data_IF_683952033770
#
_entry.id   IF_683952033770
#
_cell.length_a   1.000
_cell.length_b   1.000
_cell.length_c   1.000
_cell.angle_alpha   90.00
_cell.angle_beta   90.00
_cell.angle_gamma   90.00
#
_symmetry.space_group_name_H-M   'P 1'
#
loop_
_entity.id
_entity.type
_entity.pdbx_description
1 polymer ?
#
# COMPACT_ATOMS: atom_id res chain seq x y z
N UNK A 1 32.62 -1.35 -10.73
CA UNK A 1 33.21 -1.95 -10.70
C UNK A 1 34.20 -2.03 -9.45
N UNK A 2 34.64 -3.82 -8.96
CA UNK A 2 34.61 -3.53 -7.61
C UNK A 2 36.13 -4.27 -7.55
N UNK A 3 36.93 -3.65 -8.30
CA UNK A 3 38.28 -3.71 -8.45
C UNK A 3 39.01 -4.56 -7.85
N UNK A 4 38.74 -5.89 -7.60
CA UNK A 4 38.74 -7.14 -7.52
C UNK A 4 38.98 -8.40 -8.32
N UNK A 5 40.12 -9.20 -8.31
CA UNK A 5 39.87 -10.15 -9.28
C UNK A 5 39.09 -11.26 -9.46
N UNK A 6 39.47 -12.08 -10.47
CA UNK A 6 38.67 -13.10 -10.82
C UNK A 6 38.68 -14.07 -9.80
N UNK A 7 39.73 -14.65 -9.44
CA UNK A 7 39.89 -15.38 -8.77
C UNK A 7 39.35 -15.33 -6.91
N UNK A 8 39.67 -13.83 -6.71
CA UNK A 8 38.66 -13.51 -5.14
C UNK A 8 37.62 -13.45 -5.56
N UNK A 9 36.46 -12.91 -6.65
CA UNK A 9 35.36 -13.71 -6.77
C UNK A 9 34.92 -14.58 -6.85
N UNK A 10 35.75 -15.25 -7.70
CA UNK A 10 35.67 -17.17 -7.19
C UNK A 10 35.30 -17.65 -5.92
N UNK A 11 36.32 -16.55 -5.16
CA UNK A 11 36.31 -17.82 -3.92
C UNK A 11 35.50 -17.03 -2.69
N UNK A 12 35.38 -15.59 -2.81
CA UNK A 12 34.24 -15.38 -2.16
C UNK A 12 32.23 -16.22 -2.58
N UNK A 13 32.42 -16.11 -3.81
CA UNK A 13 31.27 -16.71 -4.18
C UNK A 13 30.93 -18.18 -3.56
N UNK A 14 32.20 -19.24 -3.68
CA UNK A 14 32.44 -20.49 -3.08
C UNK A 14 32.37 -20.39 -1.70
N UNK A 15 32.17 -19.27 -0.73
CA UNK A 15 32.41 -18.98 0.94
C UNK A 15 30.78 -18.72 0.90
N UNK A 16 30.67 -17.78 0.25
CA UNK A 16 28.92 -17.66 0.07
C UNK A 16 28.40 -19.02 0.20
N UNK A 17 28.24 -20.14 -0.61
CA UNK A 17 28.00 -21.03 -1.15
C UNK A 17 27.89 -22.13 -0.04
N UNK A 18 29.05 -22.53 0.50
CA UNK A 18 29.38 -23.33 1.81
C UNK A 18 28.74 -22.26 3.08
N UNK A 19 28.50 -21.28 3.27
CA UNK A 19 28.10 -20.98 4.15
C UNK A 19 26.25 -20.86 4.33
N UNK A 20 26.22 -21.10 2.74
CA UNK A 20 24.57 -21.01 2.94
C UNK A 20 23.69 -22.23 2.71
N UNK A 21 25.22 -23.25 2.62
CA UNK A 21 24.38 -24.80 1.89
C UNK A 21 23.95 -24.82 0.39
N UNK A 22 23.82 -23.49 0.01
CA UNK A 22 23.18 -24.00 -1.29
C UNK A 22 24.18 -23.70 -2.45
N UNK A 23 24.06 -24.82 -3.40
CA UNK A 23 24.69 -24.04 -5.14
C UNK A 23 23.84 -22.98 -5.47
N UNK A 24 24.56 -22.00 -5.97
CA UNK A 24 24.11 -20.96 -6.57
C UNK A 24 24.45 -20.69 -7.85
N UNK A 25 25.37 -21.36 -8.90
CA UNK A 25 25.91 -21.56 -9.94
C UNK A 25 25.96 -22.89 -9.98
N UNK A 26 26.36 -23.26 -11.61
CA UNK A 26 25.83 -24.05 -12.33
C UNK A 26 27.13 -23.83 -13.27
N UNK A 27 28.74 -24.63 -13.64
CA UNK A 27 29.27 -24.95 -14.66
C UNK A 27 28.58 -25.58 -15.53
N UNK A 28 28.15 -24.85 -17.10
CA UNK A 28 27.74 -25.10 -18.59
C UNK A 28 28.56 -25.38 -19.40
N UNK A 29 28.72 -26.17 -20.63
CA UNK A 29 29.68 -26.03 -21.80
C UNK A 29 29.63 -24.08 -22.27
N UNK A 30 28.48 -23.57 -21.67
CA UNK A 30 28.17 -22.29 -22.69
C UNK A 30 28.98 -20.88 -21.67
N UNK A 31 29.21 -21.49 -20.11
CA UNK A 31 29.73 -20.83 -19.25
C UNK A 31 28.80 -20.77 -18.21
N UNK A 32 29.41 -20.16 -16.81
CA UNK A 32 28.55 -19.88 -15.17
C UNK A 32 27.07 -19.72 -15.80
N UNK A 33 26.43 -20.58 -14.99
CA UNK A 33 24.30 -19.99 -15.19
C UNK A 33 24.24 -20.25 -13.45
N UNK A 34 23.62 -19.24 -13.30
CA UNK A 34 22.58 -19.34 -12.09
C UNK A 34 21.68 -20.95 -11.75
N UNK A 35 21.80 -21.66 -10.88
CA UNK A 35 20.51 -22.18 -10.22
C UNK A 35 19.24 -21.35 -9.72
N UNK A 36 18.25 -21.66 -9.84
CA UNK A 36 17.39 -21.63 -9.24
C UNK A 36 16.96 -20.98 -8.21
N UNK A 37 17.72 -21.09 -7.14
CA UNK A 37 18.48 -20.43 -5.80
C UNK A 37 18.92 -19.49 -6.20
N UNK A 38 19.74 -19.61 -6.74
CA UNK A 38 20.59 -18.68 -7.39
C UNK A 38 20.19 -17.52 -8.32
N UNK A 39 19.19 -17.39 -8.61
CA UNK A 39 17.95 -16.52 -9.19
C UNK A 39 17.39 -16.09 -8.21
N UNK A 40 16.65 -16.82 -7.21
CA UNK A 40 15.91 -15.96 -5.93
C UNK A 40 16.75 -15.11 -5.68
N UNK A 41 18.26 -16.09 -4.56
CA UNK A 41 19.20 -14.77 -4.35
C UNK A 41 19.71 -13.37 -4.90
N UNK A 42 19.99 -13.76 -5.89
CA UNK A 42 20.20 -12.73 -6.92
C UNK A 42 19.28 -11.83 -6.59
N UNK A 43 17.86 -11.84 -7.11
CA UNK A 43 16.66 -10.74 -6.91
C UNK A 43 16.84 -10.56 -5.56
N UNK A 44 16.84 -10.64 -4.52
CA UNK A 44 17.03 -10.87 -3.35
C UNK A 44 18.06 -9.65 -2.99
N UNK A 45 18.93 -10.05 -3.38
CA UNK A 45 20.77 -9.31 -3.31
C UNK A 45 20.52 -7.96 -3.47
N UNK A 46 19.89 -7.91 -4.73
CA UNK A 46 19.37 -6.72 -5.74
C UNK A 46 18.58 -6.10 -4.93
N UNK A 47 17.61 -6.13 -4.29
CA UNK A 47 16.78 -5.52 -3.64
C UNK A 47 17.59 -4.74 -2.30
N UNK A 48 17.74 -6.07 -1.39
CA UNK A 48 18.84 -5.42 -0.49
C UNK A 48 20.27 -4.24 -0.68
N UNK A 49 21.09 -4.97 -1.56
CA UNK A 49 21.48 -3.75 -2.01
C UNK A 49 20.86 -2.28 -2.29
N UNK A 50 19.99 -2.24 -3.28
CA UNK A 50 19.39 -1.30 -3.55
C UNK A 50 18.69 -0.12 -2.39
N UNK A 51 18.07 -1.23 -1.01
CA UNK A 51 18.30 -0.74 0.02
C UNK A 51 19.03 -0.21 0.95
N UNK A 52 20.33 -0.65 1.01
CA UNK A 52 21.44 -0.08 1.39
C UNK A 52 21.96 0.79 1.34
N UNK A 53 21.44 1.42 -0.24
CA UNK A 53 22.41 2.47 -0.79
C UNK A 53 21.48 3.88 -0.49
N UNK A 54 19.58 3.04 -0.62
CA UNK A 54 18.78 4.67 -0.43
C UNK A 54 18.99 4.82 1.02
N UNK A 55 19.27 3.91 2.19
CA UNK A 55 19.56 4.31 3.74
C UNK A 55 20.79 4.91 4.00
N UNK A 56 21.70 4.92 3.03
CA UNK A 56 22.86 5.84 2.97
C UNK A 56 22.49 7.22 2.39
N UNK A 57 21.95 7.24 1.47
CA UNK A 57 21.41 9.02 1.00
C UNK A 57 20.24 9.24 1.85
N UNK A 58 19.45 8.53 2.31
CA UNK A 58 18.62 9.22 3.56
C UNK A 58 19.40 9.23 4.83
N UNK A 59 20.29 8.79 5.29
CA UNK A 59 21.51 9.48 6.16
C UNK A 59 22.60 10.77 5.75
N UNK A 60 22.52 11.07 4.84
CA UNK A 60 23.65 12.13 4.04
C UNK A 60 22.17 12.88 4.04
N UNK A 61 20.77 13.08 3.57
CA UNK A 61 19.72 13.76 3.51
C UNK A 61 18.97 14.26 5.06
N UNK A 62 19.36 13.27 5.91
CA UNK A 62 19.22 13.94 7.14
C UNK A 62 20.20 14.50 8.11
N UNK A 63 21.23 14.47 7.33
CA UNK A 63 22.54 15.63 7.82
C UNK A 63 22.46 16.91 7.13
N UNK A 64 21.92 17.11 6.08
CA UNK A 64 21.71 18.14 5.17
C UNK A 64 20.55 18.50 5.73
N UNK A 65 19.55 19.28 6.42
CA UNK A 65 18.57 20.06 7.31
C UNK A 65 18.13 20.74 5.67
N UNK A 66 17.58 20.39 4.90
CA UNK A 66 16.60 20.81 3.96
C UNK A 66 15.58 21.79 5.17
N UNK A 67 15.90 22.59 5.61
CA UNK A 67 14.92 23.82 6.23
C UNK A 67 13.70 24.12 5.24
N UNK A 68 12.33 23.28 5.68
CA UNK A 68 11.56 23.98 4.26
C UNK A 68 11.21 22.43 3.64
N UNK A 69 11.13 21.20 3.49
CA UNK A 69 10.59 20.41 2.76
C UNK A 69 9.73 19.61 3.59
N UNK A 70 8.98 18.95 3.48
CA UNK A 70 7.65 18.35 3.68
C UNK A 70 7.88 17.24 2.88
N UNK A 71 7.93 15.48 3.22
CA UNK A 71 8.23 14.57 2.72
C UNK A 71 6.61 13.66 2.51
N UNK A 72 6.54 13.50 2.19
CA UNK A 72 4.42 13.14 1.83
C UNK A 72 4.92 11.44 1.34
N UNK A 73 4.60 10.71 2.28
CA UNK A 73 4.28 9.45 2.14
C UNK A 73 2.89 8.73 0.80
N UNK A 74 3.75 8.17 -0.05
CA UNK A 74 2.52 7.59 -1.45
C UNK A 74 3.01 6.70 -1.46
N UNK A 75 1.68 5.68 -1.36
CA UNK A 75 1.41 4.28 -1.68
C UNK A 75 -0.08 4.13 -2.92
N UNK A 76 -0.10 2.83 -3.63
CA UNK A 76 -1.80 3.04 -4.36
C UNK A 76 -3.08 3.24 -3.43
N UNK A 77 -2.68 2.72 -1.91
CA UNK A 77 -3.41 2.67 -0.86
C UNK A 77 -3.74 4.57 -0.12
N UNK A 78 -2.43 5.23 -1.02
CA UNK A 78 -2.26 6.71 -0.28
C UNK A 78 -2.16 7.19 -1.31
N UNK A 79 -2.90 7.32 -2.66
CA UNK A 79 -2.55 8.65 -3.14
C UNK A 79 -2.47 9.72 -3.05
N UNK A 80 -1.70 10.23 -3.52
CA UNK A 80 -1.52 12.12 -3.32
C UNK A 80 -2.00 12.64 -4.31
N UNK A 81 -2.70 12.60 -5.38
CA UNK A 81 -3.67 13.20 -6.09
C UNK A 81 -4.17 14.23 -5.65
N UNK A 82 -5.75 14.12 -4.59
CA UNK A 82 -5.95 14.98 -4.22
C UNK A 82 -4.48 16.44 -3.22
N UNK A 83 -4.01 16.05 -3.15
CA UNK A 83 -2.97 16.84 -2.56
C UNK A 83 -1.86 17.96 -3.68
N UNK A 84 -1.86 16.82 -5.05
CA UNK A 84 -1.54 17.50 -6.18
C UNK A 84 -2.21 18.95 -6.62
N UNK A 85 -3.51 18.41 -6.94
CA UNK A 85 -4.48 19.29 -7.37
C UNK A 85 -4.87 20.88 -6.20
N UNK A 86 -4.32 20.38 -4.86
CA UNK A 86 -3.90 21.60 -3.83
C UNK A 86 -2.93 22.22 -4.33
N UNK A 87 -1.39 22.02 -4.77
CA UNK A 87 -0.62 22.69 -5.08
C UNK A 87 -0.45 23.87 -5.09
N UNK A 88 -0.91 24.32 -6.54
CA UNK A 88 -0.95 25.74 -6.35
C UNK A 88 -1.24 26.38 -5.43
N UNK A 89 -2.27 26.50 -4.89
CA UNK A 89 -2.74 26.98 -3.62
C UNK A 89 -1.99 27.59 -2.73
N UNK A 90 -1.42 26.04 -2.39
CA UNK A 90 -0.34 25.80 -0.78
C UNK A 90 0.77 26.97 -1.46
N UNK A 91 1.19 26.42 -2.47
CA UNK A 91 2.40 27.41 -3.25
C UNK A 91 2.05 29.48 -2.57
N UNK A 92 1.00 30.01 -3.19
CA UNK A 92 0.44 30.88 -3.06
C UNK A 92 0.81 31.39 -1.47
N UNK A 93 0.41 30.49 -0.44
CA UNK A 93 0.74 30.74 0.94
C UNK A 93 1.44 30.59 1.88
N UNK A 94 2.12 29.76 0.93
CA UNK A 94 3.54 28.87 2.00
C UNK A 94 4.83 28.88 0.51
N UNK A 95 5.07 29.54 -0.17
CA UNK A 95 6.71 29.82 -1.26
C UNK A 95 7.68 28.93 -0.78
N UNK A 96 8.09 29.58 0.52
CA UNK A 96 9.52 28.61 1.10
C UNK A 96 9.32 27.16 1.06
N UNK A 97 7.71 26.16 1.19
CA UNK A 97 7.58 25.21 1.72
C UNK A 97 8.03 24.30 -0.02
N UNK A 98 8.68 23.56 0.02
CA UNK A 98 8.66 22.38 -1.09
C UNK A 98 8.29 20.74 -0.46
N UNK A 99 7.17 20.29 -1.36
CA UNK A 99 6.98 18.75 -1.22
C UNK A 99 7.84 18.07 -1.93
N UNK A 100 7.97 16.88 -1.28
CA UNK A 100 9.06 15.70 -1.83
C UNK A 100 7.95 14.63 -1.80
N UNK A 101 7.77 14.02 -2.58
CA UNK A 101 7.19 12.87 -2.69
C UNK A 101 7.86 11.70 -2.78
N UNK A 102 7.39 10.56 -1.67
CA UNK A 102 8.56 9.62 -0.96
C UNK A 102 7.53 8.26 -1.55
N UNK A 103 7.94 7.48 -2.39
CA UNK A 103 6.94 6.43 -3.03
C UNK A 103 7.14 4.93 -1.57
N UNK A 104 6.11 4.34 -1.31
CA UNK A 104 6.60 3.18 -0.22
C UNK A 104 5.76 2.31 -0.41
N UNK A 105 6.41 0.66 -0.40
CA UNK A 105 5.43 -0.51 -0.81
C UNK A 105 4.53 -0.49 -0.01
N UNK A 106 3.08 -0.60 0.02
CA UNK A 106 1.93 -1.13 1.00
C UNK A 106 2.10 -2.44 1.21
N UNK A 107 2.55 -2.81 2.26
CA UNK A 107 2.18 -3.90 2.76
C UNK A 107 2.78 -3.81 4.44
N UNK A 108 1.70 -4.65 5.28
CA UNK A 108 1.15 -4.57 6.74
C UNK A 108 2.57 -3.46 7.79
N UNK A 109 3.77 -4.41 6.95
CA UNK A 109 4.63 -4.08 8.21
C UNK A 109 5.82 -2.93 7.56
N UNK A 110 5.80 -2.63 6.26
CA UNK A 110 5.79 -0.69 5.47
C UNK A 110 4.95 -0.21 6.45
N UNK A 111 3.64 -0.58 6.20
CA UNK A 111 2.88 0.26 6.62
C UNK A 111 3.17 0.98 8.08
N UNK A 112 3.54 0.11 9.21
CA UNK A 112 3.05 -0.17 10.68
C UNK A 112 4.38 0.55 10.72
N UNK A 113 5.71 0.12 10.25
CA UNK A 113 7.05 0.85 10.12
C UNK A 113 6.97 2.15 9.75
N UNK A 114 6.30 2.53 8.33
CA UNK A 114 6.46 4.06 8.48
C UNK A 114 5.52 4.99 9.23
N UNK A 115 4.46 4.40 9.52
CA UNK A 115 3.62 5.62 10.70
C UNK A 115 4.46 5.51 11.86
N UNK A 116 5.00 4.77 12.66
CA UNK A 116 5.73 4.26 13.74
C UNK A 116 7.27 5.55 13.21
N UNK A 117 7.63 5.77 12.63
CA UNK A 117 8.72 6.53 12.25
C UNK A 117 8.10 7.77 11.30
N UNK A 118 6.94 8.20 11.30
CA UNK A 118 6.97 9.54 10.86
C UNK A 118 7.64 11.19 11.72
N UNK A 119 8.09 11.40 10.48
CA UNK A 119 9.42 12.50 10.54
C UNK A 119 10.67 12.14 10.36
N UNK A 120 10.85 11.17 10.00
CA UNK A 120 12.43 10.22 9.70
C UNK A 120 12.65 10.40 8.36
N UNK A 121 11.78 9.29 7.57
CA UNK A 121 11.85 9.69 6.22
C UNK A 121 10.79 9.78 5.48
N UNK A 122 9.72 9.95 6.22
CA UNK A 122 7.97 10.21 5.54
C UNK A 122 7.55 11.22 6.50
N UNK A 123 7.21 12.33 6.15
CA UNK A 123 7.13 13.66 7.35
C UNK A 123 5.50 13.13 7.66
N UNK A 124 4.52 12.80 6.35
CA UNK A 124 3.21 12.76 6.50
C UNK A 124 2.65 11.68 5.31
N UNK A 125 1.66 11.39 5.71
CA UNK A 125 0.47 10.61 5.11
C UNK A 125 -0.68 10.77 4.82
N UNK A 126 -1.53 10.95 3.64
CA UNK A 126 -2.55 10.98 3.41
C UNK A 126 -3.59 9.98 3.22
N UNK A 127 -4.95 9.50 3.98
CA UNK A 127 -5.09 8.27 4.03
C UNK A 127 -6.83 8.40 4.94
N UNK A 128 -7.52 7.17 4.88
CA UNK A 128 -8.50 6.81 6.12
C UNK A 128 -7.77 6.30 7.47
N UNK A 129 -8.32 6.61 8.25
CA UNK A 129 -7.88 6.39 9.80
C UNK A 129 -9.28 6.40 10.81
N UNK A 130 -8.59 5.83 11.87
CA UNK A 130 -9.38 6.43 13.29
C UNK A 130 -8.57 5.86 14.30
N UNK A 131 -9.15 6.00 15.21
CA UNK A 131 -8.27 6.27 16.59
C UNK A 131 -7.74 5.12 17.25
N UNK A 132 -8.23 3.78 16.52
CA UNK A 132 -7.84 2.69 17.54
C UNK A 132 -6.18 2.64 16.40
N UNK A 133 -6.43 2.89 14.93
CA UNK A 133 -5.71 2.63 14.05
C UNK A 133 -4.37 3.62 14.39
N UNK A 134 -4.52 4.52 14.77
CA UNK A 134 -3.49 5.77 15.30
C UNK A 134 -2.82 5.24 16.43
N UNK A 135 -3.51 4.76 17.50
CA UNK A 135 -3.17 4.42 18.80
C UNK A 135 -2.42 3.36 18.13
N UNK A 136 -2.96 2.21 17.74
CA UNK A 136 -2.04 0.68 17.21
C UNK A 136 -0.73 1.22 16.68
N UNK A 137 -0.61 2.33 15.73
CA UNK A 137 0.36 2.68 14.66
C UNK A 137 1.22 4.15 15.52
N UNK A 138 1.11 3.94 16.80
CA UNK A 138 2.17 5.30 17.67
C UNK A 138 1.86 6.44 16.70
N UNK A 139 0.92 6.98 15.93
CA UNK A 139 1.19 8.40 15.23
C UNK A 139 -0.52 9.03 15.49
N UNK A 140 -0.24 10.27 15.36
CA UNK A 140 -1.28 11.44 15.41
C UNK A 140 -2.06 11.63 13.88
N UNK A 141 -3.72 11.84 13.56
CA UNK A 141 -4.27 12.42 13.03
C UNK A 141 -4.66 13.69 13.14
N UNK A 142 -5.24 14.10 11.63
CA UNK A 142 -5.72 15.15 11.95
C UNK A 142 -7.17 14.83 9.92
N UNK A 143 -8.00 15.15 11.00
CA UNK A 143 -9.39 14.41 10.26
C UNK A 143 -9.75 15.75 9.47
N UNK A 144 -8.94 15.82 7.90
CA UNK A 144 -9.49 16.86 6.86
C UNK A 144 -10.92 17.13 6.30
N UNK A 145 -11.38 15.91 5.94
CA UNK A 145 -12.53 15.58 5.57
C UNK A 145 -13.06 14.13 6.22
N UNK A 146 -14.57 13.80 6.08
CA UNK A 146 -15.29 12.36 5.99
C UNK A 146 -15.91 12.38 4.36
N UNK A 147 -15.18 10.82 3.93
CA UNK A 147 -15.06 10.06 2.70
C UNK A 147 -16.40 9.13 2.83
N UNK A 148 -17.34 9.00 2.05
CA UNK A 148 -18.29 8.36 2.34
C UNK A 148 -17.58 6.53 1.81
N UNK A 149 -18.17 5.24 2.56
CA UNK A 149 -18.09 4.52 2.11
C UNK A 149 -18.69 3.99 1.08
N UNK A 150 -17.85 3.30 -0.04
CA UNK A 150 -17.93 2.77 -1.38
C UNK A 150 -17.98 1.27 -1.61
N UNK A 151 -18.42 1.09 -2.88
CA UNK A 151 -18.24 -0.79 -3.59
C UNK A 151 -17.41 -0.25 -4.61
N UNK A 152 -16.43 -1.43 -4.24
CA UNK A 152 -16.03 -1.12 -5.40
C UNK A 152 -16.20 -2.81 -6.32
N UNK A 153 -16.70 -2.70 -7.48
CA UNK A 153 -16.47 -4.26 -8.58
C UNK A 153 -16.03 -4.37 -9.79
N UNK A 154 -16.13 -5.54 -10.00
CA UNK A 154 -15.23 -5.47 -11.84
C UNK A 154 -15.90 -4.69 -12.89
N UNK A 155 -15.13 -4.56 -13.57
CA UNK A 155 -15.94 -3.63 -14.17
C UNK A 155 -16.99 -4.83 -15.82
N UNK A 156 -16.94 -6.39 -15.00
CA UNK A 156 -17.99 -7.09 -15.94
C UNK A 156 -18.96 -7.32 -14.90
N UNK A 157 -18.79 -7.09 -13.47
CA UNK A 157 -19.91 -7.41 -12.66
C UNK A 157 -21.28 -7.00 -13.15
N UNK A 158 -22.08 -7.44 -12.79
CA UNK A 158 -23.61 -7.21 -12.50
C UNK A 158 -23.55 -5.96 -12.34
N UNK A 159 -23.37 -5.11 -11.42
CA UNK A 159 -23.37 -4.05 -10.95
C UNK A 159 -22.75 -2.76 -11.56
N UNK A 160 -21.52 -3.43 -12.49
CA UNK A 160 -20.66 -2.17 -12.50
C UNK A 160 -21.80 -1.28 -13.92
N UNK A 161 -22.42 -1.65 -14.36
CA UNK A 161 -24.04 -0.80 -14.99
C UNK A 161 -24.19 0.51 -14.35
N UNK A 162 -24.55 0.36 -12.88
CA UNK A 162 -25.18 1.61 -12.44
C UNK A 162 -24.14 2.39 -12.37
N UNK A 163 -24.85 3.93 -11.56
CA UNK A 163 -23.81 4.97 -11.16
C UNK A 163 -24.25 5.03 -9.79
N UNK A 164 -24.84 4.54 -8.79
CA UNK A 164 -25.01 4.44 -7.63
C UNK A 164 -25.82 2.69 -7.51
N UNK A 165 -25.48 2.66 -6.16
CA UNK A 165 -26.11 1.01 -5.69
C UNK A 165 -27.22 1.29 -4.37
N UNK A 166 -27.86 0.84 -4.20
CA UNK A 166 -28.85 0.90 -3.03
C UNK A 166 -28.21 -0.39 -2.43
N UNK A 167 -29.11 -1.00 -1.29
CA UNK A 167 -28.73 -1.74 0.09
C UNK A 167 -28.80 -2.45 -0.70
N UNK A 168 -30.29 -3.28 -1.65
CA UNK A 168 -31.00 -4.18 -1.93
C UNK A 168 -30.20 -4.77 -3.08
N UNK A 169 -29.58 -3.74 -3.96
CA UNK A 169 -28.15 -4.17 -4.90
C UNK A 169 -27.47 -5.17 -4.41
N UNK A 170 -26.91 -5.32 -3.08
CA UNK A 170 -25.80 -6.18 -2.77
C UNK A 170 -26.58 -7.64 -1.91
N UNK A 171 -27.93 -7.68 -2.16
CA UNK A 171 -28.67 -9.06 -1.40
C UNK A 171 -27.98 -10.23 -2.23
N UNK A 172 -27.43 -11.10 -2.12
CA UNK A 172 -27.09 -12.24 -2.54
C UNK A 172 -25.44 -12.06 -2.59
N UNK A 173 -24.59 -11.07 -2.74
CA UNK A 173 -22.96 -10.67 -3.02
C UNK A 173 -22.21 -10.87 -1.38
N UNK A 174 -21.15 -11.24 -2.23
CA UNK A 174 -20.30 -11.26 -0.78
C UNK A 174 -19.47 -10.12 -0.76
N UNK A 175 -19.64 -9.50 0.28
CA UNK A 175 -19.25 -8.15 0.54
C UNK A 175 -17.65 -8.32 1.40
N UNK A 176 -16.52 -8.04 0.16
CA UNK A 176 -15.59 -7.90 0.93
C UNK A 176 -15.02 -6.78 2.11
N UNK A 177 -15.11 -6.92 3.53
CA UNK A 177 -14.72 -5.89 4.68
C UNK A 177 -13.50 -6.16 5.54
N UNK A 178 -12.87 -5.37 5.77
CA UNK A 178 -11.41 -5.87 7.02
C UNK A 178 -11.99 -5.80 8.03
N UNK A 179 -11.45 -6.91 8.49
CA UNK A 179 -11.46 -7.62 9.91
C UNK A 179 -12.07 -6.66 11.06
N UNK A 180 -13.29 -7.49 12.32
CA UNK A 180 -13.86 -7.02 12.55
C UNK A 180 -12.36 -6.19 13.72
N UNK A 181 -12.73 -5.13 14.00
CA UNK A 181 -11.29 -4.30 14.64
C UNK A 181 -10.46 -3.32 14.14
N UNK A 182 -10.48 -4.01 12.67
CA UNK A 182 -9.94 -2.72 11.99
C UNK A 182 -10.24 -1.17 12.27
N UNK A 183 -11.22 -0.66 12.36
CA UNK A 183 -11.75 0.36 12.12
C UNK A 183 -13.38 0.61 12.84
N UNK A 184 -13.61 1.59 13.73
CA UNK A 184 -14.48 1.49 14.56
C UNK A 184 -15.83 1.38 13.44
N UNK A 185 -15.17 2.75 12.44
CA UNK A 185 -16.76 3.14 11.12
C UNK A 185 -16.66 1.56 10.48
N UNK A 186 -15.83 0.88 9.89
CA UNK A 186 -16.14 -0.52 9.19
C UNK A 186 -17.03 -1.02 10.05
N UNK A 187 -16.73 -1.25 11.38
CA UNK A 187 -17.37 -1.93 12.30
C UNK A 187 -19.27 -1.72 12.72
N UNK A 188 -19.11 -0.56 12.40
CA UNK A 188 -20.74 -0.14 12.25
C UNK A 188 -21.43 -0.31 11.08
N UNK A 189 -20.77 -0.80 9.84
CA UNK A 189 -21.20 -0.77 9.36
C UNK A 189 -21.29 -2.18 9.21
N UNK A 190 -20.87 -3.25 9.26
CA UNK A 190 -20.79 -4.37 9.66
C UNK A 190 -21.92 -4.87 10.34
N UNK A 191 -21.94 -4.18 11.34
CA UNK A 191 -22.94 -4.65 12.36
C UNK A 191 -24.90 -4.61 12.28
N UNK A 192 -24.40 -3.19 11.38
CA UNK A 192 -25.76 -3.21 10.67
C UNK A 192 -26.29 -3.98 9.60
N UNK A 193 -25.08 -4.51 8.67
CA UNK A 193 -25.41 -5.52 7.48
C UNK A 193 -25.62 -6.57 8.74
N UNK A 194 -25.13 -6.99 10.06
CA UNK A 194 -25.53 -8.33 9.84
C UNK A 194 -26.70 -8.32 10.79
N UNK A 195 -27.18 -7.20 11.43
CA UNK A 195 -28.43 -7.12 11.75
C UNK A 195 -29.80 -6.47 10.88
N UNK A 196 -29.59 -6.38 9.84
CA UNK A 196 -30.44 -5.65 9.47
C UNK A 196 -30.54 -5.93 7.82
N UNK A 197 -29.73 -6.52 7.25
CA UNK A 197 -29.17 -7.31 5.74
C UNK A 197 -28.51 -8.39 5.32
N UNK A 198 -29.13 -9.67 6.47
CA UNK A 198 -28.16 -10.74 6.52
C UNK A 198 -28.93 -11.56 5.54
N UNK A 199 -28.98 -10.87 4.24
CA UNK A 199 -28.74 -11.60 2.84
C UNK A 199 -27.49 -10.86 2.24
N UNK A 200 -26.59 -10.29 2.78
CA UNK A 200 -25.25 -9.65 2.70
C UNK A 200 -23.99 -10.63 3.14
N UNK A 201 -23.36 -11.16 2.11
CA UNK A 201 -22.50 -12.38 2.96
C UNK A 201 -21.35 -11.55 3.20
N UNK A 202 -20.75 -11.46 4.18
CA UNK A 202 -19.46 -10.53 4.77
C UNK A 202 -18.44 -11.48 4.63
N UNK A 203 -17.20 -11.17 3.65
CA UNK A 203 -15.88 -11.96 3.55
C UNK A 203 -14.74 -11.14 4.53
N UNK A 204 -14.41 -11.90 5.25
CA UNK A 204 -12.88 -10.82 5.89
C UNK A 204 -11.47 -11.09 5.12
N UNK A 205 -11.05 -9.55 5.14
CA UNK A 205 -9.87 -10.02 4.53
C UNK A 205 -8.56 -9.25 5.87
N UNK A 206 -7.59 -8.99 5.64
CA UNK A 206 -6.63 -8.55 6.73
C UNK A 206 -6.19 -6.96 6.55
N UNK A 207 -5.91 -6.55 5.16
CA UNK A 207 -5.30 -5.27 4.55
C UNK A 207 -5.72 -5.43 3.10
N UNK A 208 -5.66 -4.09 3.41
CA UNK A 208 -6.22 -3.13 2.01
C UNK A 208 -4.64 -3.42 1.14
N UNK A 209 -4.55 -4.43 0.09
CA UNK A 209 -3.22 -4.25 -1.04
C UNK A 209 -3.69 -4.25 -2.04
N UNK A 210 -3.10 -4.36 -3.31
CA UNK A 210 -3.38 -4.63 -4.50
C UNK A 210 -3.66 -6.17 -4.85
N UNK A 211 -3.89 -6.56 -3.95
CA UNK A 211 -3.79 -8.40 -3.87
C UNK A 211 -5.56 -8.59 -3.91
N UNK A 212 -6.38 -7.50 -2.42
CA UNK A 212 -7.48 -7.84 -2.56
C UNK A 212 -7.91 -6.82 -3.75
N UNK A 213 -7.38 -5.95 -4.45
CA UNK A 213 -8.27 -5.56 -5.42
C UNK A 213 -8.08 -6.46 -6.61
N UNK A 214 -7.21 -7.26 -6.83
CA UNK A 214 -6.90 -7.91 -8.22
C UNK A 214 -7.71 -9.15 -7.51
N UNK A 215 -7.91 -9.50 -6.25
CA UNK A 215 -9.27 -10.60 -6.09
C UNK A 215 -10.32 -10.04 -6.30
N UNK A 216 -10.96 -8.98 -5.91
CA UNK A 216 -12.45 -8.42 -6.24
C UNK A 216 -12.42 -8.77 -7.76
N UNK A 217 -11.59 -8.24 -8.41
CA UNK A 217 -11.36 -8.18 -10.06
C UNK A 217 -11.68 -9.34 -10.80
N UNK A 218 -10.85 -10.85 -10.13
CA UNK A 218 -10.88 -12.29 -10.66
C UNK A 218 -12.27 -13.02 -9.87
N UNK A 219 -12.94 -12.13 -8.91
CA UNK A 219 -14.24 -12.75 -8.69
C UNK A 219 -15.80 -11.97 -8.73
N UNK A 220 -16.75 -12.39 -8.25
CA UNK A 220 -17.53 -11.69 -8.22
C UNK A 220 -18.04 -10.88 -6.89
N UNK A 221 -16.65 -11.02 -5.78
CA UNK A 221 -17.12 -10.53 -4.84
C UNK A 221 -16.96 -8.55 -4.58
N UNK A 222 -17.58 -8.13 -3.91
CA UNK A 222 -17.63 -6.63 -3.59
C UNK A 222 -16.67 -5.93 -2.59
N UNK A 223 -15.88 -5.28 -3.11
CA UNK A 223 -14.67 -5.01 -2.37
C UNK A 223 -15.45 -3.19 -1.56
N UNK A 224 -15.83 -3.33 0.19
CA UNK A 224 -15.66 -1.61 0.49
C UNK A 224 -14.66 -0.86 0.08
N UNK A 225 -14.32 0.13 -0.43
CA UNK A 225 -13.68 1.12 -0.86
C UNK A 225 -13.95 2.25 -0.30
N UNK A 226 -13.05 3.30 -1.01
CA UNK A 226 -13.40 4.78 -0.74
C UNK A 226 -13.17 5.23 -2.38
N UNK A 227 -13.86 6.39 -2.49
CA UNK A 227 -13.85 7.22 -4.08
C UNK A 227 -12.39 7.56 -4.76
N UNK A 228 -11.69 7.82 -3.31
CA UNK A 228 -9.85 7.90 -3.32
C UNK A 228 -8.98 6.89 -4.23
N UNK A 229 -9.80 5.54 -4.11
CA UNK A 229 -8.87 4.63 -4.59
C UNK A 229 -9.75 4.27 -6.30
N UNK A 230 -10.80 5.04 -6.65
CA UNK A 230 -10.69 4.91 -7.91
C UNK A 230 -9.96 4.33 -9.28
N UNK A 231 -8.32 5.24 -9.38
CA UNK A 231 -7.03 4.83 -9.73
C UNK A 231 -6.38 3.45 -9.96
N UNK A 232 -6.54 3.07 -8.58
CA UNK A 232 -5.77 1.54 -8.01
C UNK A 232 -5.85 0.41 -8.67
N UNK A 233 -6.67 0.49 -9.36
CA UNK A 233 -7.30 -0.97 -10.39
C UNK A 233 -7.49 -0.61 -11.27
N UNK A 234 -7.35 -0.40 -12.51
CA UNK A 234 -8.22 -0.29 -14.15
C UNK A 234 -9.00 -0.87 -14.86
N UNK A 235 -9.46 -2.02 -13.90
CA UNK A 235 -10.55 -3.14 -14.32
C UNK A 235 -11.17 -2.93 -13.22
N UNK A 236 -11.55 -2.17 -12.08
CA UNK A 236 -12.34 -2.11 -11.02
C UNK A 236 -13.53 -0.42 -11.13
N UNK A 237 -14.38 -0.40 -10.59
CA UNK A 237 -15.39 0.36 -10.72
C UNK A 237 -15.88 0.64 -9.84
N UNK A 238 -15.09 2.29 -9.01
CA UNK A 238 -16.09 2.48 -7.44
C UNK A 238 -17.26 3.02 -7.83
N UNK A 239 -18.65 2.69 -6.84
CA UNK A 239 -19.47 2.74 -6.73
C UNK A 239 -20.01 3.46 -5.42
N UNK A 240 -20.74 5.05 -5.46
CA UNK A 240 -20.96 4.97 -4.38
C UNK A 240 -22.57 4.37 -3.28
N UNK A 241 -22.92 4.14 -2.73
CA UNK A 241 -23.99 3.41 -1.93
C UNK A 241 -24.66 4.04 -1.58
N UNK A 242 -25.85 4.55 -1.87
CA UNK A 242 -27.39 5.03 -1.01
C UNK A 242 -27.15 4.64 0.55
N UNK A 243 -26.20 4.97 1.12
CA UNK A 243 -25.97 5.05 2.97
C UNK A 243 -24.92 5.62 3.56
N UNK A 244 -24.98 6.35 4.89
CA UNK A 244 -25.00 7.44 5.64
C UNK A 244 -23.28 6.80 6.13
N UNK A 245 -22.63 5.94 5.76
CA UNK A 245 -21.46 5.03 6.05
C UNK A 245 -20.39 6.22 5.54
N UNK A 246 -19.82 7.23 6.75
CA UNK A 246 -18.17 7.82 6.28
C UNK A 246 -17.10 7.63 7.43
N UNK A 247 -15.74 7.65 6.66
CA UNK A 247 -14.66 7.21 7.38
C UNK A 247 -13.71 8.67 7.39
N UNK A 248 -13.31 8.73 8.53
CA UNK A 248 -11.90 10.29 8.13
C UNK A 248 -10.96 9.96 7.52
N UNK A 249 -10.68 11.05 7.01
CA UNK A 249 -9.77 11.09 5.71
C UNK A 249 -8.71 12.39 5.88
#
# INVERSE_FOLDING_TARGET
ELFISPPAVIKQINLLEAQLGLTLFVRTHRGLKLTEAGKSLYQDAKYVIGYCRESVERARAAMQKEENVIRIGTSPMTPVQNMVDLWPKFQEYCPDIKFQMIPFENTPENAREILKNLGKNIDVIAGIFDESMLNYRQCSGTELCRVPLCCAVSVNHRLAKKKRLTIQDLYGENLLLMHRGWSHYIDLLRDDLWTNHYNIHIVDFDFYSLEIFNRCENSNDILIAIENWKTVHPLLKILPVDWNYTIPF
#
